data_IF_438358986214
#
_entry.id   IF_438358986214
#
_cell.length_a   1.000
_cell.length_b   1.000
_cell.length_c   1.000
_cell.angle_alpha   90.00
_cell.angle_beta   90.00
_cell.angle_gamma   90.00
#
_symmetry.space_group_name_H-M   'P 1'
#
loop_
_entity.id
_entity.type
_entity.pdbx_description
1 polymer ?
#
# COMPACT_ATOMS: atom_id res chain seq x y z
N UNK A 1 -4.76 -12.32 34.92
CA UNK A 1 -5.15 -11.04 34.33
C UNK A 1 -6.44 -11.02 33.98
N UNK A 2 -7.46 -9.98 34.47
CA UNK A 2 -9.08 -10.19 33.80
C UNK A 2 -8.85 -9.06 32.63
N UNK A 3 -8.17 -10.22 31.20
CA UNK A 3 -8.09 -9.20 30.19
C UNK A 3 -9.15 -10.00 29.12
N UNK A 4 -9.95 -9.24 28.37
CA UNK A 4 -10.52 -10.04 27.34
C UNK A 4 -10.41 -8.93 25.80
N UNK A 5 -9.84 -10.29 24.57
CA UNK A 5 -9.30 -9.96 23.50
C UNK A 5 -10.58 -9.45 22.74
N UNK A 6 -10.67 -8.55 22.28
CA UNK A 6 -11.80 -8.76 20.66
C UNK A 6 -11.15 -8.66 19.42
N UNK A 7 -11.81 -9.71 18.49
CA UNK A 7 -10.74 -9.93 17.10
C UNK A 7 -12.03 -9.35 16.59
N UNK A 8 -12.05 -8.37 15.89
CA UNK A 8 -13.53 -8.68 14.80
C UNK A 8 -12.55 -8.85 13.87
N UNK A 9 -13.31 -9.55 12.90
CA UNK A 9 -13.17 -10.53 11.75
C UNK A 9 -12.72 -9.43 10.65
N UNK A 10 -13.04 -7.90 10.48
CA UNK A 10 -12.23 -6.86 9.69
C UNK A 10 -12.06 -6.12 10.27
N UNK A 11 -11.17 -5.08 10.26
CA UNK A 11 -10.34 -3.87 10.72
C UNK A 11 -11.41 -3.45 10.40
N UNK A 12 -12.03 -2.21 11.83
CA UNK A 12 -12.54 -1.13 12.36
C UNK A 12 -11.65 0.42 12.33
N UNK A 13 -12.21 0.92 11.91
CA UNK A 13 -11.80 2.32 12.68
C UNK A 13 -12.74 3.33 12.74
N UNK A 14 -12.58 4.44 13.08
CA UNK A 14 -13.62 5.65 13.72
C UNK A 14 -14.44 5.11 15.04
N UNK A 15 -15.08 5.72 15.60
CA UNK A 15 -15.47 5.42 16.52
C UNK A 15 -16.33 4.27 16.85
N UNK A 16 -16.82 3.27 17.42
CA UNK A 16 -17.62 2.43 17.74
C UNK A 16 -18.05 2.28 19.15
N UNK A 17 -19.13 1.74 19.86
CA UNK A 17 -19.62 1.24 20.67
C UNK A 17 -19.79 -0.34 20.94
N UNK A 18 -19.00 -0.43 21.80
CA UNK A 18 -19.04 -1.81 22.58
C UNK A 18 -20.35 -2.53 23.84
N UNK A 19 -21.17 -2.73 23.63
CA UNK A 19 -22.43 -2.92 24.54
C UNK A 19 -22.11 -4.70 24.46
N UNK A 20 -21.66 -4.61 26.44
CA UNK A 20 -21.84 -5.88 26.95
C UNK A 20 -23.08 -6.19 27.70
N UNK A 21 -23.68 -6.78 27.22
CA UNK A 21 -25.18 -7.73 27.64
C UNK A 21 -24.50 -8.13 29.49
N UNK A 22 -25.97 -8.15 29.80
CA UNK A 22 -25.75 -8.32 31.74
C UNK A 22 -25.68 -9.95 31.28
N UNK A 23 -25.45 -10.91 32.39
CA UNK A 23 -25.33 -12.30 32.08
C UNK A 23 -24.27 -12.79 31.44
N UNK A 24 -23.07 -11.90 31.10
CA UNK A 24 -21.89 -12.98 30.53
C UNK A 24 -21.40 -13.19 31.67
N UNK A 25 -20.75 -14.37 31.51
CA UNK A 25 -20.01 -15.28 33.26
C UNK A 25 -18.75 -15.47 32.62
N UNK A 26 -17.77 -15.05 33.36
CA UNK A 26 -16.50 -15.84 33.67
C UNK A 26 -16.13 -16.44 33.98
N UNK A 27 -15.04 -17.15 34.11
CA UNK A 27 -14.24 -18.99 34.21
C UNK A 27 -14.52 -19.27 35.74
N UNK A 28 -15.10 -18.29 36.80
CA UNK A 28 -15.46 -18.70 38.23
C UNK A 28 -16.95 -18.63 37.96
N UNK A 29 -17.71 -18.54 37.27
CA UNK A 29 -19.29 -18.51 36.92
C UNK A 29 -20.34 -17.38 37.31
N UNK A 30 -19.22 -15.90 37.91
CA UNK A 30 -19.93 -15.07 38.25
C UNK A 30 -20.03 -14.27 36.95
N UNK A 31 -21.74 -13.69 36.88
CA UNK A 31 -22.23 -12.81 36.14
C UNK A 31 -22.04 -11.45 35.92
N UNK A 32 -21.95 -10.50 34.83
CA UNK A 32 -22.23 -9.27 34.63
C UNK A 32 -23.38 -8.74 35.16
N UNK A 33 -23.48 -7.91 36.57
CA UNK A 33 -25.11 -7.64 36.97
C UNK A 33 -25.63 -6.61 35.95
N UNK A 34 -24.97 -5.74 35.19
CA UNK A 34 -25.42 -4.79 34.51
C UNK A 34 -25.36 -4.94 32.75
N UNK A 35 -26.10 -4.65 32.04
CA UNK A 35 -25.09 -3.84 30.95
C UNK A 35 -24.52 -2.64 30.72
N UNK A 36 -22.94 -2.96 30.45
CA UNK A 36 -22.20 -2.12 30.11
C UNK A 36 -21.58 -1.68 28.92
N UNK A 37 -21.86 -0.49 28.29
CA UNK A 37 -21.54 0.40 26.81
C UNK A 37 -20.11 1.37 27.34
N UNK A 38 -19.41 0.32 25.96
CA UNK A 38 -18.07 1.61 26.03
C UNK A 38 -17.99 2.27 24.81
N UNK A 39 -17.37 3.27 24.71
CA UNK A 39 -17.32 3.93 23.48
C UNK A 39 -15.71 3.75 23.37
N UNK A 40 -15.59 3.15 21.53
CA UNK A 40 -13.87 2.67 21.27
C UNK A 40 -13.85 3.13 20.13
N UNK A 41 -12.65 4.43 20.30
CA UNK A 41 -11.92 4.86 19.32
C UNK A 41 -10.75 4.08 18.59
N UNK A 42 -11.27 4.16 17.41
CA UNK A 42 -10.57 3.12 16.60
C UNK A 42 -9.43 3.62 15.43
N UNK A 43 -8.14 3.85 15.54
CA UNK A 43 -7.77 4.83 14.34
C UNK A 43 -7.90 4.08 13.09
N UNK A 44 -7.66 5.01 11.80
CA UNK A 44 -7.58 4.93 10.64
C UNK A 44 -6.01 4.25 10.67
N UNK A 45 -6.24 3.57 9.38
CA UNK A 45 -4.86 3.59 8.60
C UNK A 45 -4.24 5.10 7.90
N UNK A 46 -2.93 5.21 8.38
CA UNK A 46 -2.44 5.90 7.64
C UNK A 46 -2.63 5.46 6.18
N UNK A 47 -2.62 6.75 5.07
CA UNK A 47 -2.48 7.05 4.11
C UNK A 47 -0.73 5.83 3.84
N UNK A 48 -0.87 4.80 3.05
CA UNK A 48 0.26 3.84 2.30
C UNK A 48 -0.30 3.15 0.96
N UNK A 49 1.09 3.33 0.84
CA UNK A 49 1.29 2.31 -0.77
C UNK A 49 2.47 1.32 -0.67
N UNK A 50 2.68 0.48 -1.23
CA UNK A 50 3.65 -0.84 -1.45
C UNK A 50 3.69 -1.54 -2.62
N UNK A 51 4.58 -1.82 -3.19
CA UNK A 51 4.20 -2.62 -3.68
C UNK A 51 4.59 -4.35 -3.72
N UNK A 52 3.50 -5.29 -4.03
CA UNK A 52 3.83 -6.39 -3.80
C UNK A 52 4.90 -7.57 -3.90
N UNK A 53 5.74 -7.05 -5.35
CA UNK A 53 7.00 -8.04 -5.27
C UNK A 53 7.89 -6.49 -5.03
N UNK A 54 8.94 -7.65 -4.50
CA UNK A 54 10.12 -7.07 -4.41
C UNK A 54 11.16 -7.29 -5.46
N UNK A 55 11.63 -6.67 -6.45
CA UNK A 55 12.47 -7.07 -7.18
C UNK A 55 12.86 -6.16 -8.76
N UNK A 56 14.05 -5.70 -9.36
CA UNK A 56 14.26 -5.31 -10.05
C UNK A 56 14.38 -5.50 -11.30
N UNK A 57 14.57 -6.80 -11.44
CA UNK A 57 13.64 -7.55 -13.33
C UNK A 57 12.53 -8.00 -13.21
N UNK A 58 11.67 -7.58 -14.09
CA UNK A 58 10.39 -7.95 -14.66
C UNK A 58 10.42 -9.55 -15.20
N UNK A 59 10.21 -10.15 -15.16
CA UNK A 59 10.25 -11.33 -16.24
C UNK A 59 9.66 -11.19 -17.31
N UNK A 60 9.72 -11.20 -18.32
CA UNK A 60 9.33 -10.78 -19.91
C UNK A 60 8.32 -12.21 -19.90
N UNK A 61 6.87 -12.18 -18.94
CA UNK A 61 6.07 -13.12 -19.02
C UNK A 61 4.89 -12.43 -19.93
N UNK A 62 3.97 -12.88 -20.31
CA UNK A 62 2.51 -12.82 -20.51
C UNK A 62 2.04 -11.49 -19.98
N UNK A 63 1.91 -10.55 -19.89
CA UNK A 63 1.28 -9.31 -19.08
C UNK A 63 2.42 -8.95 -18.10
N UNK A 64 2.75 -7.78 -18.28
CA UNK A 64 3.64 -7.37 -17.38
C UNK A 64 2.98 -6.22 -16.50
N UNK A 65 2.33 -7.20 -15.42
CA UNK A 65 1.77 -6.46 -14.64
C UNK A 65 2.29 -5.99 -12.90
N UNK A 66 1.68 -4.86 -12.60
CA UNK A 66 2.96 -4.47 -11.17
C UNK A 66 1.84 -4.49 -10.01
N UNK A 67 1.66 -4.96 -9.11
CA UNK A 67 0.75 -5.81 -8.56
C UNK A 67 1.61 -4.67 -7.22
N UNK A 68 0.38 -3.26 -6.91
CA UNK A 68 0.94 -2.70 -5.47
C UNK A 68 -0.46 -2.83 -4.48
N UNK A 69 -0.22 -2.94 -3.27
CA UNK A 69 -1.10 -2.48 -2.11
C UNK A 69 -1.66 -1.05 -1.72
N UNK A 70 -2.48 -0.64 -1.70
CA UNK A 70 -3.00 0.78 -1.05
C UNK A 70 -3.86 0.68 -0.39
N UNK A 71 -4.10 2.05 1.30
CA UNK A 71 -4.92 1.85 2.24
C UNK A 71 -4.82 3.63 1.85
N UNK A 72 -6.19 3.84 2.32
CA UNK A 72 -6.81 5.90 3.14
C UNK A 72 -6.22 6.11 1.93
N UNK A 73 -6.29 5.68 0.83
CA UNK A 73 -5.53 6.68 -1.07
C UNK A 73 -6.59 6.54 -1.74
N UNK A 74 -7.19 7.93 -2.39
CA UNK A 74 -7.94 8.22 -3.78
C UNK A 74 -7.11 7.78 -5.12
N UNK A 75 -5.85 7.93 -4.76
CA UNK A 75 -5.18 7.91 -5.93
C UNK A 75 -3.44 7.90 -5.48
N UNK A 76 -2.83 7.30 -7.11
CA UNK A 76 -1.42 7.33 -6.57
C UNK A 76 -0.92 7.52 -7.86
N UNK A 77 0.41 8.05 -7.83
CA UNK A 77 1.57 8.60 -8.84
C UNK A 77 2.22 7.55 -9.42
N UNK A 78 1.83 6.79 -10.74
CA UNK A 78 3.20 6.00 -10.88
C UNK A 78 4.07 6.40 -11.62
N UNK A 79 5.55 6.50 -11.76
CA UNK A 79 6.37 7.06 -12.47
C UNK A 79 7.60 5.98 -13.22
N UNK A 80 7.93 5.81 -14.55
CA UNK A 80 8.80 4.71 -15.05
C UNK A 80 9.85 5.53 -15.00
N UNK A 81 11.22 4.81 -14.91
CA UNK A 81 12.31 5.96 -15.41
C UNK A 81 13.19 4.43 -16.51
N UNK A 82 13.39 4.82 -17.18
CA UNK A 82 14.33 3.83 -18.46
C UNK A 82 15.86 4.54 -17.82
N UNK A 83 16.48 3.31 -17.33
CA UNK A 83 17.47 3.60 -17.30
C UNK A 83 18.92 3.37 -18.82
N UNK A 84 19.81 4.64 -18.30
CA UNK A 84 20.37 4.14 -19.87
C UNK A 84 21.51 3.24 -19.80
N UNK A 85 21.74 2.50 -20.96
CA UNK A 85 22.16 1.49 -21.50
C UNK A 85 23.65 1.49 -20.69
N UNK A 86 24.32 2.65 -21.00
CA UNK A 86 25.96 2.83 -20.17
C UNK A 86 25.71 2.99 -18.96
N UNK A 87 24.70 2.99 -18.13
CA UNK A 87 24.34 3.23 -17.07
C UNK A 87 24.07 1.91 -15.99
N UNK A 88 23.61 0.99 -16.88
CA UNK A 88 22.94 -0.24 -16.14
C UNK A 88 24.29 -0.93 -15.48
N UNK A 89 25.36 -1.10 -15.81
CA UNK A 89 26.00 -1.77 -14.62
C UNK A 89 26.23 -0.66 -12.93
N UNK A 90 26.60 0.58 -13.52
CA UNK A 90 26.32 1.73 -12.11
C UNK A 90 25.48 1.69 -11.53
N UNK A 91 23.79 1.28 -12.05
CA UNK A 91 22.72 1.48 -11.59
C UNK A 91 22.57 0.04 -10.82
N UNK A 92 22.87 -1.03 -11.03
CA UNK A 92 23.09 -2.68 -10.62
C UNK A 92 24.07 -2.15 -9.22
N UNK A 93 25.12 -1.88 -9.27
CA UNK A 93 26.11 -1.66 -8.35
C UNK A 93 25.51 -1.54 -7.41
N UNK A 94 24.94 -0.24 -7.06
CA UNK A 94 24.47 1.03 -6.20
C UNK A 94 22.98 0.01 -5.58
N UNK A 95 22.51 -1.28 -6.22
CA UNK A 95 21.66 -1.79 -5.92
C UNK A 95 21.82 -2.98 -5.07
N UNK A 96 22.34 -3.34 -4.98
CA UNK A 96 22.90 -4.88 -4.85
C UNK A 96 22.77 -4.95 -3.40
N UNK A 97 23.65 -3.41 -2.47
CA UNK A 97 23.38 -3.02 -1.48
C UNK A 97 21.92 -3.06 -0.78
N UNK A 98 21.22 -3.77 -0.35
CA UNK A 98 20.07 -3.78 0.42
C UNK A 98 19.54 -2.22 1.23
N UNK A 99 19.36 -1.23 0.78
CA UNK A 99 18.91 -0.04 1.32
C UNK A 99 17.81 0.15 0.38
N UNK A 100 16.49 -0.16 1.04
CA UNK A 100 14.99 0.63 1.32
C UNK A 100 15.33 2.09 0.66
N UNK A 101 16.36 2.78 1.29
CA UNK A 101 16.31 4.18 1.33
C UNK A 101 17.22 5.20 0.26
N UNK A 102 16.24 5.50 -0.51
CA UNK A 102 16.80 6.67 -1.81
C UNK A 102 17.39 6.21 -3.06
N UNK A 103 16.56 5.41 -3.97
CA UNK A 103 16.69 5.37 -5.24
C UNK A 103 15.58 6.58 -5.68
N UNK A 104 15.20 7.17 -5.14
CA UNK A 104 14.37 8.22 -6.45
C UNK A 104 15.26 9.58 -6.54
N UNK A 105 16.45 9.50 -5.35
CA UNK A 105 17.67 10.64 -5.78
C UNK A 105 18.49 10.10 -6.86
N UNK A 106 19.27 8.90 -6.77
CA UNK A 106 20.11 8.80 -8.10
C UNK A 106 19.22 8.03 -8.91
N UNK A 107 18.44 7.78 -9.48
CA UNK A 107 17.77 7.60 -10.82
C UNK A 107 17.49 8.62 -11.83
N UNK A 108 17.87 9.78 -11.53
CA UNK A 108 17.41 10.82 -12.36
C UNK A 108 18.97 10.85 -12.58
N UNK A 109 20.40 10.86 -12.03
CA UNK A 109 21.34 10.27 -12.96
C UNK A 109 22.09 9.45 -13.61
N UNK A 110 20.55 8.28 -13.74
CA UNK A 110 21.47 6.75 -14.41
C UNK A 110 20.20 6.90 -15.48
N UNK A 111 18.84 7.62 -15.65
CA UNK A 111 17.98 7.47 -16.35
C UNK A 111 16.98 8.30 -16.53
N UNK A 112 15.88 8.19 -17.47
CA UNK A 112 15.55 9.48 -17.64
C UNK A 112 13.81 9.14 -16.95
N UNK A 113 12.91 10.09 -16.63
CA UNK A 113 11.85 9.49 -16.75
C UNK A 113 10.69 9.73 -18.46
N UNK A 114 10.04 8.12 -18.83
CA UNK A 114 10.02 8.03 -19.97
C UNK A 114 7.85 7.74 -19.36
N UNK A 115 7.45 7.86 -18.66
CA UNK A 115 6.29 7.75 -18.24
C UNK A 115 5.69 8.17 -16.66
N UNK A 116 4.72 9.17 -16.52
CA UNK A 116 4.00 9.53 -15.43
C UNK A 116 2.50 9.32 -15.53
N UNK A 117 1.65 8.29 -15.01
CA UNK A 117 0.04 8.43 -14.48
C UNK A 117 -0.18 8.26 -13.37
N UNK A 118 -1.15 9.11 -12.62
CA UNK A 118 -2.21 9.09 -11.83
C UNK A 118 -2.67 7.76 -11.70
N UNK A 119 -3.18 6.71 -10.88
CA UNK A 119 -3.64 6.08 -11.05
C UNK A 119 -5.28 6.32 -9.94
N UNK A 120 -6.43 6.26 -10.57
CA UNK A 120 -7.62 6.61 -9.11
C UNK A 120 -7.54 5.06 -9.28
N UNK A 121 -7.76 5.32 -7.49
CA UNK A 121 -8.04 3.91 -7.03
C UNK A 121 -9.72 3.76 -6.63
N UNK A 122 -10.18 4.61 -6.19
CA UNK A 122 -11.80 5.17 -6.26
C UNK A 122 -12.58 5.05 -7.25
N UNK A 123 -12.01 4.47 -8.27
CA UNK A 123 -13.16 4.43 -9.84
C UNK A 123 -14.04 3.10 -9.61
N UNK A 124 -13.92 2.15 -8.88
CA UNK A 124 -14.83 1.47 -8.09
C UNK A 124 -15.27 1.50 -6.64
N UNK A 125 -16.52 2.47 -6.65
CA UNK A 125 -17.43 2.46 -5.20
C UNK A 125 -17.67 1.38 -4.63
N UNK A 126 -17.61 0.44 -4.97
CA UNK A 126 -17.76 -1.31 -3.85
C UNK A 126 -16.40 -1.28 -2.91
N UNK A 127 -15.19 -0.50 -3.07
CA UNK A 127 -13.69 -0.69 -2.44
C UNK A 127 -14.08 -0.01 -1.37
N UNK A 128 -13.89 -0.53 0.05
CA UNK A 128 -13.51 0.35 0.57
C UNK A 128 -12.11 0.26 1.17
N UNK A 129 -11.84 1.95 1.01
CA UNK A 129 -10.34 2.16 0.82
C UNK A 129 -9.53 2.65 2.20
N UNK A 130 -10.11 2.48 3.13
CA UNK A 130 -9.56 2.32 4.14
C UNK A 130 -9.18 1.24 4.79
N UNK A 131 -9.61 -0.04 4.04
CA UNK A 131 -8.57 -0.85 3.94
C UNK A 131 -7.86 -1.02 3.07
N UNK A 132 -6.66 -1.93 3.20
CA UNK A 132 -5.67 -2.53 2.44
C UNK A 132 -6.54 -3.05 1.11
N UNK A 133 -6.43 -2.55 -0.22
CA UNK A 133 -6.82 -3.25 -1.32
C UNK A 133 -5.53 -3.33 -2.33
N UNK A 134 -5.94 -4.57 -3.15
CA UNK A 134 -4.61 -4.37 -4.35
C UNK A 134 -5.05 -4.06 -5.48
N UNK A 135 -3.95 -3.82 -6.47
CA UNK A 135 -4.35 -3.29 -7.47
C UNK A 135 -3.31 -3.85 -8.50
N UNK A 136 -3.25 -3.44 -9.86
CA UNK A 136 -2.50 -3.70 -10.54
C UNK A 136 -2.27 -2.73 -11.78
N UNK A 137 -1.16 -2.47 -12.40
CA UNK A 137 -1.16 -1.35 -13.60
C UNK A 137 -0.18 -2.89 -14.89
N UNK A 138 -0.79 -2.07 -15.70
CA UNK A 138 -0.05 -2.59 -17.20
C UNK A 138 0.89 -1.94 -17.60
N UNK A 139 2.19 -2.68 -17.50
CA UNK A 139 3.54 -1.68 -17.63
C UNK A 139 3.77 -2.64 -19.39
N UNK A 140 2.81 -3.44 -20.03
CA UNK A 140 2.72 -4.14 -21.70
C UNK A 140 3.28 -2.87 -22.60
N UNK A 141 2.19 -2.05 -22.15
CA UNK A 141 2.59 -0.86 -23.47
C UNK A 141 4.08 -0.41 -23.44
N UNK A 142 4.36 0.36 -22.01
CA UNK A 142 5.65 0.51 -22.03
C UNK A 142 6.84 0.33 -22.17
N UNK A 143 6.89 -1.43 -22.42
CA UNK A 143 8.10 -2.49 -22.65
C UNK A 143 8.12 -2.17 -23.75
N UNK A 144 6.80 -2.66 -24.98
CA UNK A 144 6.99 -2.55 -26.56
C UNK A 144 7.71 -1.89 -27.09
N UNK A 145 8.21 -0.22 -26.68
CA UNK A 145 9.02 0.66 -26.97
C UNK A 145 10.60 0.21 -27.15
N UNK A 146 10.67 -0.64 -26.11
CA UNK A 146 11.94 -0.99 -25.83
C UNK A 146 11.98 -2.05 -24.86
N UNK A 147 12.14 -3.39 -25.67
CA UNK A 147 11.89 -4.82 -24.14
C UNK A 147 13.32 -5.32 -23.86
N UNK A 148 14.16 -4.54 -24.48
CA UNK A 148 15.82 -4.74 -23.87
C UNK A 148 16.44 -4.05 -22.75
N UNK A 149 15.14 -2.42 -22.44
CA UNK A 149 15.77 -1.57 -21.63
C UNK A 149 15.41 -2.04 -20.11
N UNK A 150 16.21 -1.32 -19.54
CA UNK A 150 16.27 -1.61 -17.75
C UNK A 150 15.11 -0.60 -17.32
N UNK A 151 13.91 -1.00 -16.94
CA UNK A 151 13.41 -0.01 -16.19
C UNK A 151 13.26 0.16 -14.53
N UNK A 152 12.73 1.25 -13.94
CA UNK A 152 12.66 1.52 -12.82
C UNK A 152 11.41 1.93 -12.50
N UNK A 153 10.48 1.66 -11.55
CA UNK A 153 9.22 2.20 -11.51
C UNK A 153 9.18 2.78 -9.90
N UNK A 154 8.59 3.89 -9.83
CA UNK A 154 8.45 4.55 -8.49
C UNK A 154 6.53 4.52 -8.42
N UNK A 155 6.68 4.08 -7.27
CA UNK A 155 4.69 4.75 -6.74
C UNK A 155 5.24 5.68 -5.47
N UNK A 156 4.24 6.58 -5.53
CA UNK A 156 4.27 7.95 -4.85
C UNK A 156 2.39 8.20 -4.54
N UNK A 157 2.59 8.30 -3.19
CA UNK A 157 1.15 9.12 -2.50
C UNK A 157 0.76 10.63 -2.80
N UNK A 158 -0.30 10.56 -3.58
CA UNK A 158 -0.68 11.26 -4.03
C UNK A 158 -1.75 12.19 -2.85
N UNK A 159 -0.51 13.23 -2.07
CA UNK A 159 -1.08 14.06 -0.38
C UNK A 159 -2.99 14.08 -0.73
N UNK A 160 -3.00 15.34 -2.03
CA UNK A 160 -3.73 15.81 -1.76
C UNK A 160 -5.50 15.06 -2.43
N UNK A 161 -5.32 13.59 -2.57
CA UNK A 161 -6.23 12.65 -2.74
C UNK A 161 -6.07 11.76 -1.47
N UNK A 162 -5.60 11.48 -0.23
CA UNK A 162 -5.29 11.00 0.81
C UNK A 162 -6.85 10.92 1.37
N UNK A 163 -7.13 10.25 2.13
CA UNK A 163 -8.25 10.13 2.67
C UNK A 163 -8.60 11.21 4.38
N UNK A 164 -6.58 10.88 5.06
CA UNK A 164 -6.39 11.16 6.03
C UNK A 164 -5.36 12.72 5.54
N UNK A 165 -5.50 13.19 6.71
CA UNK A 165 -3.89 14.06 6.23
C UNK A 165 -2.67 13.49 6.32
N UNK A 166 -1.56 13.35 6.01
CA UNK A 166 -0.46 12.89 6.43
C UNK A 166 0.36 13.99 6.94
N UNK A 167 0.35 13.40 7.97
CA UNK A 167 1.56 14.10 9.21
C UNK A 167 2.95 14.28 8.68
#
# INVERSE_FOLDING_TARGET
GNQVFLYPQTRISGEWELNLEAGISNQAGRKLGENQSFTLAMDALPPEVQFLSSGYILPNSEGLFLPFRAVSLKAVDLYVYKVFSNNIPQFLQRNVGNSTYSMSGSIKYVGRPVFRKTIRLDEDPSLNLNQWNTFSFDLGPLLQEDPHALYNTEIRIRKPLALYECE
#
